data_IF_000084363196
#
_entry.id   IF_000084363196
#
_cell.length_a   1.000
_cell.length_b   1.000
_cell.length_c   1.000
_cell.angle_alpha   90.00
_cell.angle_beta   90.00
_cell.angle_gamma   90.00
#
_symmetry.space_group_name_H-M   'P 1'
#
loop_
_entity.id
_entity.type
_entity.pdbx_description
1 polymer ?
#
# COMPACT_ATOMS: atom_id res chain seq x y z
N UNK A 1 19.23 12.79 15.38
CA UNK A 1 19.93 11.03 15.76
C UNK A 1 19.74 10.47 14.80
N UNK A 2 20.97 9.96 14.14
CA UNK A 2 20.53 8.84 13.06
C UNK A 2 20.29 7.79 13.06
N UNK A 3 19.10 7.48 12.77
CA UNK A 3 18.62 5.80 12.96
C UNK A 3 19.52 5.04 12.42
N UNK A 4 19.63 3.62 13.10
CA UNK A 4 20.54 2.66 13.04
C UNK A 4 20.59 2.07 11.61
N UNK A 5 19.50 2.20 11.03
CA UNK A 5 19.26 1.48 10.02
C UNK A 5 19.58 2.32 8.41
N UNK A 6 19.53 3.24 8.43
CA UNK A 6 20.57 4.37 7.25
C UNK A 6 22.10 4.58 8.00
N UNK A 7 22.53 4.18 9.13
CA UNK A 7 24.50 3.58 8.77
C UNK A 7 24.88 3.60 7.66
N UNK A 8 25.58 3.77 6.99
CA UNK A 8 26.24 2.95 6.07
C UNK A 8 27.11 2.30 6.84
N UNK A 9 27.55 1.25 7.13
CA UNK A 9 27.72 -0.03 7.84
C UNK A 9 28.82 -0.54 6.83
N UNK A 10 30.26 -0.48 7.05
CA UNK A 10 31.19 -1.70 6.05
C UNK A 10 31.12 -2.50 6.47
N UNK A 11 30.12 -3.19 6.88
CA UNK A 11 29.90 -4.54 7.35
C UNK A 11 28.87 -5.31 6.59
N UNK A 12 27.98 -4.59 5.44
CA UNK A 12 27.57 -5.54 4.20
C UNK A 12 28.70 -6.07 3.90
N UNK A 13 28.02 -7.84 3.85
CA UNK A 13 28.89 -9.22 3.44
C UNK A 13 28.64 -9.64 2.18
N UNK A 14 27.58 -8.84 1.62
CA UNK A 14 26.99 -8.96 0.10
C UNK A 14 28.14 -8.28 -1.26
N UNK A 15 27.87 -9.05 -1.92
CA UNK A 15 28.17 -8.53 -3.17
C UNK A 15 30.34 -8.96 -3.68
N UNK A 16 30.42 -9.78 -4.43
CA UNK A 16 31.78 -10.35 -4.81
C UNK A 16 32.75 -9.32 -4.34
N UNK A 17 33.11 -8.23 -4.59
CA UNK A 17 34.12 -7.52 -4.14
C UNK A 17 34.31 -7.72 -2.42
N UNK A 18 33.73 -8.55 -1.73
CA UNK A 18 33.76 -8.41 -0.28
C UNK A 18 34.25 -9.67 -0.04
N UNK A 19 34.84 -10.73 -0.54
CA UNK A 19 35.58 -11.73 -0.84
C UNK A 19 36.09 -12.27 -2.62
N UNK A 20 37.09 -11.46 -2.87
CA UNK A 20 37.30 -12.16 -4.32
C UNK A 20 38.10 -13.28 -4.74
N UNK A 21 38.72 -14.07 -3.29
CA UNK A 21 39.14 -15.23 -3.73
C UNK A 21 38.31 -16.25 -3.45
N UNK A 22 37.18 -15.88 -2.32
CA UNK A 22 35.92 -17.20 -3.15
C UNK A 22 35.48 -16.77 -4.51
N UNK A 23 34.93 -15.67 -4.95
CA UNK A 23 34.81 -15.55 -6.19
C UNK A 23 35.34 -16.07 -7.17
N UNK A 24 36.87 -16.15 -7.32
CA UNK A 24 37.87 -16.78 -7.74
C UNK A 24 37.41 -18.47 -8.11
N UNK A 25 37.37 -18.65 -6.88
CA UNK A 25 37.05 -20.49 -6.68
C UNK A 25 36.08 -20.81 -6.68
N UNK A 26 34.96 -19.49 -7.27
CA UNK A 26 33.22 -19.95 -8.00
C UNK A 26 33.89 -19.83 -9.35
N UNK A 27 34.30 -18.74 -9.91
CA UNK A 27 34.66 -18.99 -10.98
C UNK A 27 35.47 -20.29 -11.67
N UNK A 28 36.72 -20.52 -11.12
CA UNK A 28 37.50 -21.92 -11.41
C UNK A 28 36.38 -23.20 -11.40
N UNK A 29 35.74 -23.03 -9.80
CA UNK A 29 34.76 -24.01 -10.14
C UNK A 29 33.57 -24.14 -11.26
N UNK A 30 33.14 -23.14 -11.67
CA UNK A 30 32.04 -22.93 -12.98
C UNK A 30 33.00 -23.61 -14.14
N UNK A 31 34.21 -23.63 -14.38
CA UNK A 31 35.14 -24.26 -15.33
C UNK A 31 35.62 -25.34 -15.00
N UNK A 32 35.79 -25.82 -13.92
CA UNK A 32 35.96 -27.35 -13.58
C UNK A 32 34.53 -28.25 -13.65
N UNK A 33 33.45 -27.76 -12.69
CA UNK A 33 32.31 -28.22 -13.39
C UNK A 33 31.28 -27.40 -14.02
N UNK A 34 31.88 -27.34 -15.27
CA UNK A 34 31.10 -26.71 -15.97
C UNK A 34 29.12 -27.38 -15.96
N UNK A 35 28.47 -26.78 -16.05
CA UNK A 35 27.45 -27.10 -15.83
C UNK A 35 26.68 -28.07 -16.46
N UNK A 36 26.37 -29.19 -16.70
CA UNK A 36 26.22 -29.87 -17.92
C UNK A 36 25.04 -28.92 -18.21
N UNK A 37 25.31 -27.85 -19.86
CA UNK A 37 24.48 -27.41 -20.44
C UNK A 37 24.17 -28.53 -21.03
N UNK A 38 23.45 -29.20 -20.68
CA UNK A 38 21.80 -30.18 -21.24
C UNK A 38 21.76 -28.71 -21.73
N UNK A 39 21.28 -29.64 -23.36
CA UNK A 39 20.40 -28.78 -24.54
C UNK A 39 19.20 -27.74 -23.64
N UNK A 40 18.84 -26.71 -23.82
CA UNK A 40 19.09 -25.75 -23.40
C UNK A 40 17.67 -26.07 -22.48
N UNK A 41 17.78 -26.47 -21.15
CA UNK A 41 17.32 -26.69 -20.05
C UNK A 41 15.31 -26.88 -20.12
N UNK A 42 15.16 -27.50 -20.43
CA UNK A 42 13.53 -27.06 -20.92
C UNK A 42 12.80 -26.89 -19.61
N UNK A 43 13.31 -27.11 -18.10
CA UNK A 43 13.18 -26.09 -17.07
C UNK A 43 13.05 -24.98 -17.03
N UNK A 44 13.48 -24.12 -18.09
CA UNK A 44 12.38 -23.17 -17.88
C UNK A 44 10.90 -22.80 -18.58
N UNK A 45 11.01 -23.88 -19.44
CA UNK A 45 9.46 -24.27 -20.28
C UNK A 45 8.38 -24.78 -19.44
N UNK A 46 9.32 -25.97 -18.20
CA UNK A 46 8.68 -26.29 -17.48
C UNK A 46 8.05 -26.02 -16.48
N UNK A 47 8.40 -24.68 -15.81
CA UNK A 47 8.16 -24.05 -14.49
C UNK A 47 7.32 -23.32 -15.59
N UNK A 48 7.25 -22.62 -17.00
CA UNK A 48 6.11 -22.00 -17.45
C UNK A 48 4.86 -22.85 -17.95
N UNK A 49 4.94 -24.10 -18.23
CA UNK A 49 4.29 -25.18 -18.60
C UNK A 49 3.11 -25.69 -17.22
N UNK A 50 4.20 -25.98 -15.60
CA UNK A 50 3.32 -26.15 -14.74
C UNK A 50 2.34 -24.93 -14.16
N UNK A 51 3.12 -23.68 -14.50
CA UNK A 51 2.37 -22.41 -14.44
C UNK A 51 1.20 -22.41 -14.97
N UNK A 52 1.59 -22.36 -16.56
CA UNK A 52 -0.14 -22.60 -17.60
C UNK A 52 -0.79 -23.93 -16.74
N UNK A 53 -0.23 -24.73 -16.41
CA UNK A 53 -1.71 -26.04 -16.13
C UNK A 53 -2.05 -25.47 -14.45
N UNK A 54 -1.75 -24.73 -13.60
CA UNK A 54 -1.80 -24.38 -12.31
C UNK A 54 -2.76 -23.54 -12.82
N UNK A 55 -3.09 -22.12 -13.89
CA UNK A 55 -3.66 -21.19 -14.22
C UNK A 55 -4.75 -21.83 -15.14
N UNK A 56 -4.73 -22.71 -15.65
CA UNK A 56 -5.73 -23.28 -16.04
C UNK A 56 -6.87 -24.16 -15.40
N UNK A 57 -6.03 -24.93 -14.61
CA UNK A 57 -7.05 -25.81 -13.72
C UNK A 57 -7.74 -24.89 -12.38
N UNK A 58 -7.23 -23.96 -12.07
CA UNK A 58 -7.70 -22.73 -11.00
C UNK A 58 -8.97 -23.02 -10.91
N UNK A 59 -9.61 -22.83 -9.41
CA UNK A 59 -10.81 -22.23 -9.43
C UNK A 59 -10.57 -20.54 -8.73
N UNK A 60 -11.78 -19.82 -9.08
CA UNK A 60 -11.64 -18.50 -8.63
C UNK A 60 -11.31 -18.27 -7.50
N UNK A 61 -10.98 -17.14 -6.78
CA UNK A 61 -10.66 -16.95 -5.76
C UNK A 61 -11.48 -16.54 -4.78
N UNK A 62 -12.37 -16.21 -4.55
CA UNK A 62 -13.58 -16.80 -4.45
C UNK A 62 -14.75 -16.35 -4.89
N UNK A 63 -15.81 -16.01 -3.96
CA UNK A 63 -17.35 -15.59 -4.56
C UNK A 63 -18.24 -14.20 -3.61
N UNK A 64 -18.46 -13.78 -4.23
CA UNK A 64 -19.35 -12.80 -3.76
C UNK A 64 -21.03 -13.03 -3.14
N UNK A 65 -21.37 -13.33 -1.83
CA UNK A 65 -22.12 -14.03 -1.41
C UNK A 65 -23.62 -13.26 -1.65
N UNK A 66 -24.33 -13.46 -1.84
CA UNK A 66 -25.75 -12.67 -2.20
C UNK A 66 -26.52 -12.09 -1.22
N UNK A 67 -27.06 -11.28 -1.21
CA UNK A 67 -27.45 -10.19 0.09
C UNK A 67 -28.66 -11.04 0.94
N UNK A 68 -28.30 -11.23 2.26
CA UNK A 68 -28.77 -11.40 3.00
C UNK A 68 -29.86 -11.17 3.68
N UNK A 69 -30.07 -9.89 3.34
CA UNK A 69 -31.50 -8.93 3.68
C UNK A 69 -32.40 -9.14 3.07
N UNK A 70 -33.56 -9.22 3.67
CA UNK A 70 -34.98 -8.60 2.42
C UNK A 70 -34.92 -7.61 1.65
N UNK A 71 -34.32 -6.22 2.23
CA UNK A 71 -34.13 -5.07 1.29
C UNK A 71 -32.93 -5.05 0.35
N UNK A 72 -31.84 -6.17 0.56
CA UNK A 72 -31.12 -6.18 -0.48
C UNK A 72 -31.71 -7.07 -1.25
N UNK A 73 -32.46 -8.01 -1.24
CA UNK A 73 -33.38 -9.23 -2.06
C UNK A 73 -33.92 -8.56 -2.79
N UNK A 74 -35.05 -7.32 -2.51
CA UNK A 74 -35.81 -6.39 -3.24
C UNK A 74 -34.78 -5.66 -4.01
N UNK A 75 -33.99 -5.06 -3.61
CA UNK A 75 -33.25 -4.00 -4.48
C UNK A 75 -32.04 -5.02 -5.76
N UNK A 76 -32.06 -6.09 -5.24
CA UNK A 76 -31.23 -7.01 -6.25
C UNK A 76 -32.25 -7.50 -7.49
N UNK A 77 -33.57 -8.10 -6.63
CA UNK A 77 -34.43 -8.62 -7.68
C UNK A 77 -34.63 -7.10 -9.04
N UNK A 78 -35.00 -5.78 -8.28
CA UNK A 78 -34.81 -4.85 -9.22
C UNK A 78 -33.35 -4.45 -9.95
N UNK A 79 -32.35 -5.10 -8.93
CA UNK A 79 -30.77 -4.97 -10.44
C UNK A 79 -31.02 -5.88 -11.40
N UNK A 80 -31.67 -7.30 -11.20
CA UNK A 80 -31.42 -8.19 -12.63
C UNK A 80 -31.92 -7.33 -13.49
N UNK A 81 -32.26 -5.87 -13.47
CA UNK A 81 -32.33 -5.41 -15.01
C UNK A 81 -30.97 -4.61 -15.35
N UNK A 82 -29.83 -4.39 -14.36
CA UNK A 82 -28.94 -3.65 -14.55
C UNK A 82 -27.63 -4.94 -14.61
N UNK A 83 -27.78 -6.33 -13.86
CA UNK A 83 -26.81 -7.48 -14.37
C UNK A 83 -25.69 -7.59 -13.15
N UNK A 84 -24.99 -8.07 -14.09
CA UNK A 84 -23.52 -8.36 -13.38
C UNK A 84 -22.83 -6.95 -12.66
N UNK A 85 -23.00 -5.66 -13.35
CA UNK A 85 -22.11 -4.51 -13.03
C UNK A 85 -22.55 -4.03 -11.59
N UNK A 86 -23.41 -4.40 -10.84
CA UNK A 86 -23.44 -4.54 -9.12
C UNK A 86 -23.11 -5.15 -8.38
N UNK A 87 -22.49 -6.64 -9.01
CA UNK A 87 -21.60 -7.29 -8.44
C UNK A 87 -20.06 -7.22 -8.48
N UNK A 88 -19.50 -6.54 -9.39
CA UNK A 88 -18.07 -5.41 -9.46
C UNK A 88 -18.18 -4.73 -8.94
N UNK A 89 -18.99 -3.56 -8.38
CA UNK A 89 -18.95 -2.63 -7.76
C UNK A 89 -19.02 -3.06 -6.37
N UNK A 90 -19.53 -3.82 -5.88
CA UNK A 90 -19.77 -5.02 -4.34
C UNK A 90 -18.43 -4.75 -4.00
N UNK A 91 -17.52 -6.26 -4.75
CA UNK A 91 -16.02 -6.80 -4.84
C UNK A 91 -15.74 -5.42 -4.86
N UNK A 92 -15.31 -4.45 -5.67
CA UNK A 92 -14.52 -3.43 -5.53
C UNK A 92 -14.71 -2.60 -4.35
N UNK A 93 -15.91 -2.21 -3.78
CA UNK A 93 -15.92 -1.78 -2.61
C UNK A 93 -15.27 -2.74 -1.93
N UNK A 94 -15.32 -4.14 -1.22
CA UNK A 94 -14.81 -5.00 -0.32
C UNK A 94 -13.30 -4.86 -0.84
N UNK A 95 -12.88 -4.93 -1.66
CA UNK A 95 -11.57 -4.51 -1.89
C UNK A 95 -10.81 -3.47 -1.32
N UNK A 96 -11.83 -1.84 -1.56
CA UNK A 96 -11.30 -0.64 -0.74
C UNK A 96 -11.31 -1.38 0.80
N UNK A 97 -12.39 -1.58 1.13
CA UNK A 97 -12.23 -1.76 2.66
C UNK A 97 -11.50 -2.57 3.57
N UNK A 98 -10.85 -3.75 2.71
CA UNK A 98 -10.13 -4.18 3.05
C UNK A 98 -8.45 -3.30 3.35
N UNK A 99 -8.91 -2.35 2.34
CA UNK A 99 -7.62 -1.91 1.86
C UNK A 99 -7.22 -0.57 3.09
N UNK A 100 -8.77 -0.21 3.49
CA UNK A 100 -8.94 1.05 4.56
C UNK A 100 -8.22 0.60 6.20
N UNK A 101 -9.01 -0.96 6.06
CA UNK A 101 -8.50 -1.48 7.38
C UNK A 101 -6.86 -2.22 7.65
N UNK A 102 -6.13 -1.63 6.23
CA UNK A 102 -4.70 -2.29 6.46
C UNK A 102 -4.04 -0.79 6.67
N UNK A 103 -4.86 0.10 6.02
CA UNK A 103 -4.08 1.62 6.09
C UNK A 103 -4.20 2.63 7.16
N UNK A 104 -5.06 2.03 8.22
CA UNK A 104 -5.03 2.38 9.64
C UNK A 104 -3.55 1.67 10.20
N UNK A 105 -3.96 0.04 10.22
CA UNK A 105 -2.66 -0.68 10.66
C UNK A 105 -1.49 -0.23 10.00
N UNK A 106 -0.75 -0.01 9.29
CA UNK A 106 0.06 0.70 8.45
C UNK A 106 0.27 2.11 9.79
N UNK A 107 -0.46 2.70 9.70
CA UNK A 107 -0.23 4.13 10.20
C UNK A 107 0.23 4.04 11.53
N UNK A 108 -1.04 2.94 12.23
CA UNK A 108 -0.36 2.42 13.63
C UNK A 108 0.59 2.41 14.05
N UNK A 109 1.48 1.53 12.67
CA UNK A 109 2.81 1.09 13.46
C UNK A 109 3.73 2.04 13.03
N UNK A 110 3.12 2.94 12.00
CA UNK A 110 4.61 4.09 10.95
C UNK A 110 4.16 5.07 12.61
N UNK A 111 3.40 5.27 13.27
CA UNK A 111 3.21 6.14 14.56
C UNK A 111 3.99 5.05 15.60
N UNK A 112 3.89 4.37 16.04
CA UNK A 112 4.77 3.78 17.13
C UNK A 112 6.31 3.65 16.64
N UNK A 113 6.71 3.43 15.49
CA UNK A 113 8.06 3.89 15.45
C UNK A 113 8.85 5.26 14.86
N UNK A 114 7.79 5.94 14.66
CA UNK A 114 8.14 7.56 14.62
C UNK A 114 8.26 7.84 16.41
N UNK A 115 7.03 7.39 17.53
CA UNK A 115 7.17 7.84 19.01
C UNK A 115 8.96 7.56 19.48
N UNK A 116 8.77 6.22 18.56
CA UNK A 116 10.16 5.25 19.12
C UNK A 116 11.37 5.82 18.85
N UNK A 117 11.87 6.59 17.55
CA UNK A 117 12.98 6.93 17.16
C UNK A 117 12.81 8.54 17.48
N UNK A 118 11.61 8.81 17.55
CA UNK A 118 11.72 10.89 17.23
C UNK A 118 10.83 11.02 18.38
N UNK A 119 10.82 10.38 20.19
CA UNK A 119 10.45 11.09 20.58
C UNK A 119 10.97 11.79 21.40
N UNK A 120 9.65 13.48 21.21
CA UNK A 120 9.97 14.47 21.46
C UNK A 120 10.61 15.70 20.28
N UNK A 121 10.71 15.14 19.17
CA UNK A 121 11.23 16.08 18.34
C UNK A 121 10.56 15.87 16.95
N UNK A 122 10.15 17.19 16.62
CA UNK A 122 9.41 17.66 15.25
C UNK A 122 10.19 17.66 14.09
N UNK A 123 10.04 16.96 12.94
CA UNK A 123 10.71 16.60 12.22
C UNK A 123 10.62 18.20 10.72
N UNK A 124 11.24 19.18 10.82
CA UNK A 124 10.81 19.90 10.22
C UNK A 124 11.21 20.30 8.67
N UNK A 125 10.28 20.77 7.85
CA UNK A 125 10.88 21.18 6.84
C UNK A 125 11.13 22.33 6.30
N UNK A 126 11.47 22.60 5.21
CA UNK A 126 12.46 23.62 4.83
C UNK A 126 11.35 24.66 4.15
N UNK A 127 10.41 25.30 5.27
CA UNK A 127 9.65 26.96 4.89
C UNK A 127 10.59 27.56 4.22
N UNK A 128 10.84 27.66 2.86
CA UNK A 128 11.54 28.45 2.23
C UNK A 128 11.27 30.27 2.20
N UNK A 129 10.28 30.52 3.35
CA UNK A 129 9.84 31.88 3.44
C UNK A 129 9.31 32.60 2.13
N UNK A 130 9.04 32.06 0.78
CA UNK A 130 8.34 32.77 0.00
C UNK A 130 6.49 32.38 0.43
N UNK A 131 6.27 32.42 1.34
CA UNK A 131 4.99 32.49 1.45
C UNK A 131 3.69 33.51 0.30
N UNK A 132 3.74 32.46 -0.53
CA UNK A 132 2.26 32.82 -1.02
C UNK A 132 1.50 31.90 -2.08
N UNK A 133 1.32 30.58 -1.27
CA UNK A 133 -0.11 30.31 -1.41
C UNK A 133 -1.01 29.06 -0.45
N UNK A 134 -2.35 29.61 0.16
CA UNK A 134 -2.50 28.91 0.99
C UNK A 134 -2.92 27.56 1.40
N UNK A 135 -2.19 26.75 0.50
CA UNK A 135 -2.42 24.90 0.77
C UNK A 135 -1.17 24.96 1.12
N UNK A 136 -0.07 25.30 1.89
CA UNK A 136 1.31 24.78 2.34
C UNK A 136 1.24 24.41 3.75
N UNK A 137 1.42 22.68 2.93
CA UNK A 137 1.71 22.02 4.21
C UNK A 137 3.46 22.33 4.72
N UNK A 138 3.47 22.62 5.82
CA UNK A 138 4.93 23.21 6.20
C UNK A 138 6.28 21.70 6.37
N UNK A 139 5.52 20.60 5.70
CA UNK A 139 6.71 19.68 5.64
C UNK A 139 6.98 18.96 6.98
N UNK A 140 6.45 19.50 7.80
CA UNK A 140 6.68 19.00 9.35
C UNK A 140 6.08 17.43 9.67
N UNK A 141 6.98 16.49 9.92
CA UNK A 141 6.12 14.77 10.56
C UNK A 141 5.88 15.65 11.98
N UNK A 142 4.56 15.31 12.22
CA UNK A 142 4.06 15.25 13.54
C UNK A 142 3.77 14.20 13.81
N UNK A 143 3.50 13.93 15.14
CA UNK A 143 2.62 12.90 16.07
C UNK A 143 1.12 12.90 15.69
N UNK A 144 0.88 13.96 15.90
CA UNK A 144 -0.35 14.57 15.99
C UNK A 144 -1.16 14.64 14.32
N UNK A 145 -0.06 14.83 13.67
CA UNK A 145 -0.87 14.78 12.12
C UNK A 145 -0.66 13.38 11.52
N UNK A 146 0.30 12.66 11.97
CA UNK A 146 0.03 11.08 11.85
C UNK A 146 -1.21 10.30 12.47
N UNK A 147 -1.71 10.86 13.56
CA UNK A 147 -2.91 10.26 14.50
C UNK A 147 -3.82 10.60 13.58
N UNK A 148 -4.06 12.27 13.17
CA UNK A 148 -4.53 12.52 12.14
C UNK A 148 -4.97 12.06 11.04
N UNK A 149 -4.09 11.19 10.21
CA UNK A 149 -4.03 10.76 9.18
C UNK A 149 -4.74 9.09 9.22
N UNK A 150 -4.50 8.55 10.34
CA UNK A 150 -4.23 7.43 11.33
C UNK A 150 -6.11 7.39 11.07
N UNK A 151 -6.73 8.30 11.82
CA UNK A 151 -8.37 8.41 11.44
C UNK A 151 -8.92 8.58 10.91
N UNK A 152 -8.74 9.50 9.68
CA UNK A 152 -9.34 9.85 8.33
C UNK A 152 -9.06 8.25 7.58
N UNK A 153 -8.20 7.66 7.93
CA UNK A 153 -8.21 6.08 7.24
C UNK A 153 -9.63 5.14 7.99
N UNK A 154 -9.87 5.27 9.22
CA UNK A 154 -10.63 4.64 10.00
C UNK A 154 -12.23 5.32 9.27
N UNK A 155 -12.32 6.78 9.29
CA UNK A 155 -13.34 7.42 8.55
C UNK A 155 -13.93 6.78 7.32
N UNK A 156 -12.70 6.40 6.59
CA UNK A 156 -12.81 5.96 5.21
C UNK A 156 -13.17 4.52 5.12
N UNK A 157 -12.61 3.65 5.95
CA UNK A 157 -13.26 2.62 6.25
C UNK A 157 -14.97 2.30 6.81
N UNK A 158 -14.91 3.33 7.58
CA UNK A 158 -16.82 3.22 8.17
C UNK A 158 -17.24 4.17 6.62
N UNK A 159 -16.81 4.81 5.91
CA UNK A 159 -17.71 5.14 4.97
C UNK A 159 -18.05 4.17 3.55
N UNK A 160 -17.16 3.35 3.25
CA UNK A 160 -16.69 2.15 2.25
C UNK A 160 -17.81 1.06 2.91
N UNK A 161 -17.94 0.59 4.33
CA UNK A 161 -18.46 -0.01 4.89
C UNK A 161 -20.16 0.07 5.05
N UNK A 162 -20.79 1.54 5.27
CA UNK A 162 -21.94 2.15 4.82
C UNK A 162 -22.42 2.00 3.79
N UNK A 163 -21.39 2.28 2.70
CA UNK A 163 -21.77 2.31 1.21
C UNK A 163 -22.30 0.37 0.84
N UNK A 164 -21.45 -0.14 1.39
CA UNK A 164 -21.61 -1.65 0.84
C UNK A 164 -23.16 -2.28 1.64
N UNK A 165 -23.38 -1.52 3.18
CA UNK A 165 -24.75 -2.16 3.20
C UNK A 165 -25.67 -1.11 3.02
N UNK A 166 -25.54 -0.01 2.07
CA UNK A 166 -26.67 0.83 1.74
C UNK A 166 -27.15 -0.36 0.62
N UNK A 167 -26.21 -0.75 -0.57
CA UNK A 167 -26.23 -1.67 -1.47
C UNK A 167 -26.71 -2.77 -0.95
N UNK A 168 -27.13 -3.09 0.01
CA UNK A 168 -27.68 -4.21 0.96
C UNK A 168 -26.74 -5.47 0.78
N UNK A 169 -25.49 -5.70 0.40
CA UNK A 169 -24.36 -6.55 1.10
C UNK A 169 -23.79 -6.06 2.08
N UNK A 170 -23.14 -7.45 2.64
CA UNK A 170 -22.25 -8.08 3.78
C UNK A 170 -20.67 -7.40 4.01
N UNK A 171 -20.63 -5.95 4.42
CA UNK A 171 -19.20 -5.92 5.18
C UNK A 171 -17.96 -6.22 5.47
N UNK A 172 -18.42 -7.41 5.86
CA UNK A 172 -17.59 -8.60 6.57
C UNK A 172 -17.26 -9.72 5.46
N UNK A 173 -17.94 -9.89 4.68
CA UNK A 173 -17.92 -10.49 3.61
C UNK A 173 -16.24 -10.97 2.83
N UNK A 174 -15.25 -11.65 2.70
CA UNK A 174 -14.32 -11.64 2.08
C UNK A 174 -14.48 -11.82 0.63
N UNK A 175 -14.61 -11.06 -0.19
CA UNK A 175 -14.86 -11.05 -1.66
C UNK A 175 -13.17 -11.46 -2.72
N UNK A 176 -13.59 -11.86 -3.46
CA UNK A 176 -12.13 -12.17 -4.87
C UNK A 176 -11.23 -10.54 -4.63
N UNK A 177 -11.61 -9.72 -5.12
CA UNK A 177 -10.41 -8.41 -4.67
C UNK A 177 -10.44 -8.36 -3.29
N UNK A 178 -11.25 -9.04 -2.43
CA UNK A 178 -11.01 -8.09 -0.67
C UNK A 178 -9.81 -9.18 -0.13
N UNK A 179 -9.97 -10.16 -0.73
CA UNK A 179 -8.81 -11.29 -0.54
C UNK A 179 -7.23 -11.32 -1.04
N UNK A 180 -7.59 -11.03 -2.80
CA UNK A 180 -6.03 -10.70 -4.06
C UNK A 180 -5.47 -8.94 -2.95
N UNK A 181 -5.87 -8.35 -2.56
CA UNK A 181 -5.67 -7.10 -1.54
C UNK A 181 -5.16 -7.36 -0.58
N UNK A 182 -5.49 -7.79 0.16
CA UNK A 182 -5.33 -8.40 1.62
C UNK A 182 -3.87 -9.32 1.26
N UNK A 183 -3.73 -10.09 0.55
CA UNK A 183 -2.39 -10.79 -0.10
C UNK A 183 -1.06 -9.66 -0.30
N UNK A 184 -2.00 -8.57 -1.31
CA UNK A 184 -0.77 -7.67 -1.90
C UNK A 184 -0.54 -6.67 -0.97
N UNK A 185 -1.29 -6.68 0.65
CA UNK A 185 -0.90 -5.43 1.24
C UNK A 185 0.16 -6.08 2.50
N UNK A 186 0.68 -7.38 2.30
CA UNK A 186 1.07 -8.25 3.86
C UNK A 186 2.53 -7.41 3.30
N UNK A 187 3.06 -7.27 2.27
CA UNK A 187 4.35 -6.93 1.60
C UNK A 187 4.83 -5.81 2.72
N UNK A 188 3.60 -4.52 2.61
CA UNK A 188 3.58 -2.54 3.43
C UNK A 188 4.23 -3.06 4.71
N UNK A 189 2.82 -4.10 5.26
CA UNK A 189 2.58 -4.26 6.92
C UNK A 189 3.91 -4.57 7.10
N UNK A 190 4.55 -6.03 6.43
CA UNK A 190 5.65 -6.64 6.87
C UNK A 190 6.99 -5.60 7.14
N UNK A 191 6.99 -4.52 5.59
CA UNK A 191 8.37 -3.79 5.84
C UNK A 191 7.81 -2.46 6.76
N UNK A 192 6.92 -2.23 7.29
CA UNK A 192 6.68 -0.82 7.87
C UNK A 192 6.89 -1.70 9.36
N UNK A 193 6.35 -2.55 9.40
CA UNK A 193 6.55 -3.36 11.26
C UNK A 193 8.27 -3.55 10.80
N UNK A 194 8.85 -4.42 10.89
CA UNK A 194 9.82 -4.53 10.79
C UNK A 194 10.48 -3.39 11.42
N UNK A 195 11.39 -3.98 12.84
CA UNK A 195 11.94 -3.17 13.40
C UNK A 195 12.97 -2.59 13.30
N UNK A 196 13.65 -3.40 11.94
CA UNK A 196 15.07 -3.06 11.39
C UNK A 196 14.97 -1.88 10.19
N UNK A 197 13.94 -1.41 9.85
CA UNK A 197 13.45 -0.63 8.95
C UNK A 197 13.52 0.90 9.47
N UNK A 198 13.89 1.76 8.88
CA UNK A 198 14.30 3.35 9.26
C UNK A 198 12.67 3.80 9.13
N UNK A 199 12.68 4.92 9.66
CA UNK A 199 11.37 5.63 8.96
C UNK A 199 11.06 5.87 7.75
N UNK A 200 12.33 6.23 7.03
CA UNK A 200 12.19 6.64 5.58
C UNK A 200 11.92 5.46 4.47
N UNK A 201 12.93 3.99 4.90
CA UNK A 201 11.93 2.95 4.46
C UNK A 201 10.42 2.91 4.48
N UNK A 202 10.11 2.91 5.82
CA UNK A 202 8.68 2.48 6.38
C UNK A 202 7.57 3.59 5.40
N UNK A 203 8.42 5.21 5.64
CA UNK A 203 7.94 6.25 4.53
C UNK A 203 7.45 5.47 3.14
N UNK A 204 8.63 4.90 2.49
CA UNK A 204 8.51 4.49 1.35
C UNK A 204 7.55 3.68 0.67
N UNK A 205 7.75 2.59 1.87
CA UNK A 205 6.13 1.52 2.01
C UNK A 205 4.76 2.30 1.68
N UNK A 206 4.49 3.21 2.85
CA UNK A 206 3.61 4.21 2.49
C UNK A 206 3.21 4.33 1.45
N UNK A 207 3.93 5.58 1.07
CA UNK A 207 4.10 6.03 -0.68
C UNK A 207 3.24 4.71 -1.52
N UNK A 208 3.81 3.96 -1.30
CA UNK A 208 3.37 2.67 -2.37
C UNK A 208 1.92 2.15 -1.63
N UNK A 209 1.49 2.62 -0.60
CA UNK A 209 0.03 2.37 0.05
C UNK A 209 -0.90 3.46 -0.51
N UNK A 210 -0.28 4.63 0.08
CA UNK A 210 -0.93 5.86 -0.89
C UNK A 210 -1.16 6.46 -2.14
N UNK A 211 -0.58 5.39 -2.87
CA UNK A 211 -0.02 5.47 -4.83
C UNK A 211 -1.23 5.03 -4.92
N UNK A 212 -1.33 3.62 -4.24
CA UNK A 212 -2.65 2.40 -4.89
C UNK A 212 -3.87 3.23 -4.35
N UNK A 213 -4.24 3.65 -2.92
CA UNK A 213 -5.12 4.54 -2.46
C UNK A 213 -5.77 5.26 -3.20
N UNK A 214 -5.14 6.19 -3.90
CA UNK A 214 -5.34 7.44 -4.77
C UNK A 214 -5.71 6.83 -5.81
N UNK A 215 -5.60 6.00 -6.65
CA UNK A 215 -6.19 5.00 -7.81
C UNK A 215 -7.37 4.19 -7.47
N UNK A 216 -7.60 3.85 -6.12
CA UNK A 216 -8.23 3.04 -6.05
C UNK A 216 -9.57 3.80 -5.64
N UNK A 217 -9.28 4.64 -5.32
CA UNK A 217 -10.54 5.71 -5.00
C UNK A 217 -11.10 6.38 -6.24
N UNK A 218 -10.20 6.88 -7.04
CA UNK A 218 -10.25 7.36 -8.58
C UNK A 218 -11.36 6.16 -9.49
N UNK A 219 -11.14 5.06 -9.72
CA UNK A 219 -11.78 3.85 -9.72
C UNK A 219 -12.89 3.56 -9.50
N UNK A 220 -13.19 3.59 -8.09
CA UNK A 220 -14.43 3.70 -7.45
C UNK A 220 -15.42 4.55 -7.59
N UNK A 221 -14.82 5.93 -8.07
CA UNK A 221 -15.81 7.07 -8.61
C UNK A 221 -16.73 7.05 -9.73
N UNK A 222 -15.46 6.61 -11.11
CA UNK A 222 -15.98 6.42 -12.69
C UNK A 222 -16.78 4.88 -12.51
N UNK A 223 -16.93 3.76 -11.50
CA UNK A 223 -17.67 2.81 -11.30
C UNK A 223 -18.72 2.80 -10.72
N UNK A 224 -18.81 4.21 -9.54
CA UNK A 224 -19.86 4.52 -9.10
C UNK A 224 -21.30 5.44 -9.90
N UNK A 225 -20.32 6.27 -10.31
CA UNK A 225 -20.95 6.92 -11.92
C UNK A 225 -21.81 6.55 -13.08
N UNK A 226 -20.90 5.10 -13.44
CA UNK A 226 -21.12 4.46 -14.40
C UNK A 226 -22.17 3.82 -13.86
N UNK A 227 -22.65 3.31 -12.76
CA UNK A 227 -23.92 2.82 -12.39
C UNK A 227 -24.90 3.63 -11.56
N UNK A 228 -25.23 5.04 -12.08
CA UNK A 228 -25.53 5.62 -11.20
C UNK A 228 -25.61 5.91 -9.92
N UNK A 229 -24.68 5.69 -9.31
CA UNK A 229 -24.38 6.03 -7.64
C UNK A 229 -24.06 7.77 -7.40
N UNK A 230 -24.96 8.59 -7.72
CA UNK A 230 -23.90 9.87 -7.79
C UNK A 230 -23.92 10.06 -6.41
N UNK A 231 -24.46 10.31 -5.52
CA UNK A 231 -24.30 10.32 -3.70
C UNK A 231 -23.06 9.72 -3.44
N UNK A 232 -22.99 8.49 -3.91
CA UNK A 232 -21.72 7.63 -3.64
C UNK A 232 -20.48 8.04 -3.87
N UNK A 233 -20.60 8.45 -5.14
CA UNK A 233 -19.23 8.92 -5.84
C UNK A 233 -19.03 10.70 -5.79
N UNK A 234 -19.87 11.10 -4.88
CA UNK A 234 -19.73 12.73 -4.32
C UNK A 234 -19.06 12.35 -3.26
N UNK A 235 -18.98 11.18 -2.29
CA UNK A 235 -18.87 11.03 -0.77
C UNK A 235 -17.54 10.70 -1.23
N UNK A 236 -17.09 9.83 -1.93
CA UNK A 236 -16.01 9.19 -2.72
C UNK A 236 -14.64 10.29 -3.34
N UNK A 237 -15.10 11.67 -3.77
CA UNK A 237 -14.36 12.40 -4.21
C UNK A 237 -13.93 13.03 -2.77
N UNK A 238 -14.81 13.16 -1.71
CA UNK A 238 -14.10 13.92 -0.49
C UNK A 238 -12.93 13.00 -0.12
N UNK A 239 -13.59 11.54 -0.44
CA UNK A 239 -12.43 10.59 0.41
C UNK A 239 -10.72 11.06 -0.66
N UNK A 240 -11.17 10.77 -1.64
CA UNK A 240 -9.84 11.07 -2.66
C UNK A 240 -9.02 12.36 -2.25
N UNK A 241 -10.00 13.62 -2.20
CA UNK A 241 -9.91 15.26 -1.61
C UNK A 241 -8.44 15.01 -0.39
N UNK A 242 -9.09 13.88 0.51
CA UNK A 242 -8.24 13.61 1.89
C UNK A 242 -6.84 12.96 1.52
N UNK A 243 -7.28 11.57 0.62
CA UNK A 243 -5.83 10.72 0.33
C UNK A 243 -5.31 11.36 -0.50
N UNK A 244 -5.22 12.46 -1.16
CA UNK A 244 -4.46 13.62 -2.18
C UNK A 244 -3.18 14.24 -1.21
N UNK A 245 -3.96 14.43 -0.50
CA UNK A 245 -3.17 15.13 0.73
C UNK A 245 -2.70 14.28 1.55
N UNK A 246 -2.68 13.16 2.05
CA UNK A 246 -1.65 11.91 2.72
C UNK A 246 -0.66 11.27 1.81
N UNK A 247 -1.04 11.58 0.56
CA UNK A 247 0.07 11.47 -0.81
C UNK A 247 1.44 12.18 -0.69
N UNK A 248 0.71 13.53 -0.55
CA UNK A 248 1.56 14.84 -0.53
C UNK A 248 2.58 14.78 0.57
N UNK A 249 1.82 14.43 1.86
CA UNK A 249 2.99 14.39 3.38
C UNK A 249 3.86 13.64 2.82
N UNK A 250 2.83 12.13 2.90
CA UNK A 250 4.18 10.87 2.51
C UNK A 250 5.61 11.43 1.71
N UNK A 251 5.22 11.95 0.67
CA UNK A 251 5.88 12.12 -0.73
C UNK A 251 7.14 13.54 -0.06
N UNK A 252 6.34 14.46 0.83
CA UNK A 252 7.10 15.35 1.45
C UNK A 252 8.39 14.99 2.84
N UNK A 253 7.83 14.04 3.24
CA UNK A 253 8.22 13.38 4.43
C UNK A 253 9.37 12.61 4.20
N UNK A 254 9.36 12.07 3.18
CA UNK A 254 10.02 10.85 2.62
C UNK A 254 11.35 11.59 1.76
N UNK A 255 10.88 12.91 1.23
CA UNK A 255 11.98 13.38 0.34
C UNK A 255 13.14 14.13 1.67
N UNK A 256 12.36 14.39 2.51
CA UNK A 256 12.89 15.13 3.12
C UNK A 256 14.18 14.78 4.33
N UNK A 257 13.72 13.32 4.13
CA UNK A 257 14.56 12.28 5.20
C UNK A 257 15.18 11.69 4.47
N UNK A 258 15.12 11.24 3.44
CA UNK A 258 16.05 10.98 2.51
C UNK A 258 17.27 11.95 1.95
N UNK A 259 16.69 13.10 2.01
CA UNK A 259 17.95 14.17 1.46
C UNK A 259 19.09 14.64 2.70
N UNK A 260 18.13 14.36 4.07
CA UNK A 260 19.27 14.45 5.32
C UNK A 260 19.80 13.46 5.44
N UNK A 261 19.71 12.05 5.04
CA UNK A 261 20.51 10.88 4.77
C UNK A 261 21.46 10.95 3.77
N UNK A 262 21.37 11.92 2.64
CA UNK A 262 22.69 11.89 1.58
C UNK A 262 23.41 13.35 2.32
N UNK A 263 23.90 14.19 3.48
CA UNK A 263 24.06 15.05 4.07
C UNK A 263 23.70 16.60 3.87
N UNK A 264 22.33 16.45 2.95
CA UNK A 264 22.15 17.67 2.48
C UNK A 264 21.18 18.36 3.78
N UNK A 265 21.14 17.64 4.97
CA UNK A 265 20.13 17.97 6.05
C UNK A 265 19.27 19.76 6.10
N UNK A 266 18.42 19.48 6.06
CA UNK A 266 18.01 20.85 6.84
C UNK A 266 18.29 20.79 8.40
N UNK A 267 18.38 21.84 8.84
CA UNK A 267 18.57 22.00 10.67
C UNK A 267 17.35 21.79 11.38
N UNK A 268 18.01 20.47 12.33
CA UNK A 268 16.66 20.04 13.05
C UNK A 268 16.78 21.10 14.30
N UNK A 269 15.87 21.92 14.18
CA UNK A 269 15.30 22.95 15.10
C UNK A 269 15.05 22.17 16.32
N UNK A 270 15.54 21.88 17.28
CA UNK A 270 15.55 21.36 18.47
C UNK A 270 14.59 22.08 19.59
#
# INVERSE_FOLDING_TARGET
MQDASTRITLQNRTGVQRSPQDFQDMLDGMEEFQPQLAEPDPGNDGIAEVRAEYISEQEPLGTIPPPATPTGMAKSAMKMLTGNRMQVLVDKLAERLAFERTGTRLYDALIAKYETLYAGSTLAGRGDGNGADADDYDGYVSRETLVEVRNQEAEHFMLVADAIRRLGADPTAETPCADSVGVQSIGLVQTVSDPRTSLAQSLNAMLTAELADNAGWELLIQLAESLGQDEMADQFRDALATEARHLQMIRSWLTLLVMAESGNAPAIVR
#
